data_IF_417002032146
#
_entry.id   IF_417002032146
#
_cell.length_a   1.000
_cell.length_b   1.000
_cell.length_c   1.000
_cell.angle_alpha   90.00
_cell.angle_beta   90.00
_cell.angle_gamma   90.00
#
_symmetry.space_group_name_H-M   'P 1'
#
loop_
_entity.id
_entity.type
_entity.pdbx_description
1 polymer ?
#
# COMPACT_ATOMS: atom_id res chain seq x y z
N UNK A 1 -3.11 25.97 9.46
CA UNK A 1 -4.78 25.32 9.40
C UNK A 1 -4.63 24.12 8.22
N UNK A 2 -4.68 22.97 9.05
CA UNK A 2 -5.08 21.60 8.57
C UNK A 2 -6.39 21.22 8.79
N UNK A 3 -7.62 21.88 8.40
CA UNK A 3 -8.66 21.19 9.17
C UNK A 3 -9.84 21.01 7.67
N UNK A 4 -9.12 21.30 6.55
CA UNK A 4 -9.70 20.98 5.54
C UNK A 4 -9.81 19.96 4.67
N UNK A 5 -8.70 18.94 5.16
CA UNK A 5 -8.41 17.31 4.21
C UNK A 5 -9.73 16.29 4.50
N UNK A 6 -10.52 16.23 3.73
CA UNK A 6 -11.53 15.24 4.04
C UNK A 6 -10.45 14.00 4.08
N UNK A 7 -11.11 13.50 5.43
CA UNK A 7 -10.68 11.79 5.06
C UNK A 7 -11.37 11.08 4.70
N UNK A 8 -12.13 11.14 3.86
CA UNK A 8 -12.67 9.87 2.67
C UNK A 8 -13.05 10.75 1.30
N UNK A 9 -13.13 9.89 0.23
CA UNK A 9 -13.41 10.26 -1.17
C UNK A 9 -12.27 11.64 -1.31
N UNK A 10 -10.75 10.53 -1.14
CA UNK A 10 -10.38 11.76 -2.03
C UNK A 10 -9.60 11.57 -3.07
N UNK A 11 -8.68 12.53 -3.70
CA UNK A 11 -8.17 12.03 -5.16
C UNK A 11 -7.60 10.83 -5.38
N UNK A 12 -6.70 10.62 -4.45
CA UNK A 12 -6.49 9.25 -4.55
C UNK A 12 -7.27 7.56 -4.40
N UNK A 13 -8.07 8.09 -3.18
CA UNK A 13 -8.82 6.78 -3.49
C UNK A 13 -10.09 6.71 -4.32
N UNK A 14 -10.44 8.16 -5.15
CA UNK A 14 -11.39 8.22 -6.42
C UNK A 14 -10.23 7.18 -7.99
N UNK A 15 -9.66 7.84 -7.81
CA UNK A 15 -8.62 7.05 -9.16
C UNK A 15 -8.13 5.38 -9.25
N UNK A 16 -8.09 5.21 -7.53
CA UNK A 16 -8.12 3.71 -7.38
C UNK A 16 -9.80 3.13 -7.47
N UNK A 17 -10.52 3.51 -7.46
CA UNK A 17 -12.27 3.35 -7.55
C UNK A 17 -12.21 3.03 -8.89
N UNK A 18 -12.03 4.29 -9.78
CA UNK A 18 -12.03 4.36 -11.18
C UNK A 18 -11.65 3.05 -12.08
N UNK A 19 -10.15 2.84 -11.62
CA UNK A 19 -9.15 1.98 -12.07
C UNK A 19 -10.14 0.13 -12.06
N UNK A 20 -10.43 0.33 -10.31
CA UNK A 20 -11.06 -1.22 -10.37
C UNK A 20 -12.54 -1.44 -11.17
N UNK A 21 -13.07 -0.28 -10.81
CA UNK A 21 -14.50 -0.30 -12.02
C UNK A 21 -14.31 -0.18 -14.09
N UNK A 22 -12.93 0.45 -13.80
CA UNK A 22 -12.63 0.21 -15.09
C UNK A 22 -12.19 -1.43 -16.02
N UNK A 23 -11.83 -1.99 -15.09
CA UNK A 23 -11.28 -3.63 -14.93
C UNK A 23 -12.36 -4.47 -14.42
N UNK A 24 -13.64 -4.04 -14.07
CA UNK A 24 -14.67 -4.61 -14.06
C UNK A 24 -15.22 -5.34 -12.51
N UNK A 25 -14.15 -5.37 -11.22
CA UNK A 25 -13.44 -5.22 -10.04
C UNK A 25 -15.38 -4.84 -9.63
N UNK A 26 -16.10 -5.65 -8.41
CA UNK A 26 -17.07 -4.95 -8.04
C UNK A 26 -16.51 -4.90 -6.58
N UNK A 27 -16.56 -3.95 -5.89
CA UNK A 27 -16.32 -3.36 -4.58
C UNK A 27 -17.15 -2.46 -3.59
N UNK A 28 -17.22 -2.86 -2.50
CA UNK A 28 -17.60 -2.12 -1.43
C UNK A 28 -16.83 -0.88 -0.62
N UNK A 29 -17.51 0.32 -0.50
CA UNK A 29 -16.21 1.12 0.28
C UNK A 29 -16.56 1.36 1.51
N UNK A 30 -15.42 1.68 2.59
CA UNK A 30 -15.65 1.82 4.06
C UNK A 30 -15.94 1.23 4.96
N UNK A 31 -16.28 -0.03 5.02
CA UNK A 31 -16.88 -1.16 5.02
C UNK A 31 -16.65 -1.08 7.06
N UNK A 32 -17.54 -0.67 7.99
CA UNK A 32 -17.63 -0.39 9.03
C UNK A 32 -17.71 -1.33 10.11
N UNK A 33 -17.43 -2.59 9.76
CA UNK A 33 -17.38 -3.63 9.93
C UNK A 33 -16.12 -4.36 9.85
N UNK A 34 -15.46 -3.82 9.42
CA UNK A 34 -13.94 -4.60 9.14
C UNK A 34 -13.47 -3.42 10.01
N UNK A 35 -11.93 -4.34 10.65
CA UNK A 35 -10.80 -3.50 11.16
C UNK A 35 -10.08 -2.39 10.46
N UNK A 36 -10.27 -1.12 11.18
CA UNK A 36 -9.36 -0.20 10.25
C UNK A 36 -10.55 0.72 8.98
N UNK A 37 -11.61 -0.27 8.75
CA UNK A 37 -12.50 0.93 7.83
C UNK A 37 -11.60 0.88 6.65
N UNK A 38 -11.39 -0.44 6.22
CA UNK A 38 -11.10 -0.42 4.65
C UNK A 38 -11.58 0.44 3.78
N UNK A 39 -11.06 1.31 2.87
CA UNK A 39 -11.39 2.77 1.92
C UNK A 39 -12.02 1.83 0.97
N UNK A 40 -11.53 0.77 0.16
CA UNK A 40 -12.33 -0.43 -0.32
C UNK A 40 -12.11 -1.76 -0.50
N UNK A 41 -13.09 -2.33 -0.25
CA UNK A 41 -13.40 -4.11 -0.15
C UNK A 41 -14.01 -4.93 -1.25
N UNK A 42 -13.02 -5.85 -1.74
CA UNK A 42 -13.60 -6.97 -2.73
C UNK A 42 -14.24 -8.19 -1.89
N UNK A 43 -15.41 -7.98 -1.76
CA UNK A 43 -15.48 -9.12 -0.96
C UNK A 43 -16.07 -10.56 -1.27
N UNK A 44 -15.93 -10.79 -2.47
CA UNK A 44 -16.20 -12.00 -3.49
C UNK A 44 -14.63 -12.38 -2.82
N UNK A 45 -13.23 -11.53 -2.97
CA UNK A 45 -12.04 -12.01 -3.21
C UNK A 45 -10.86 -12.02 -1.48
N UNK A 46 -12.30 -11.72 -0.90
CA UNK A 46 -11.74 -11.30 0.55
C UNK A 46 -10.23 -10.29 0.28
N UNK A 47 -10.23 -9.27 -0.32
CA UNK A 47 -9.04 -8.25 -0.49
C UNK A 47 -10.09 -6.47 0.37
N UNK A 48 -9.14 -6.10 0.75
CA UNK A 48 -9.28 -5.17 1.67
C UNK A 48 -8.11 -4.07 0.79
N UNK A 49 -8.17 -3.06 0.41
CA UNK A 49 -7.50 -2.38 -0.31
C UNK A 49 -7.16 -0.91 0.88
N UNK A 50 -6.36 -0.67 1.30
CA UNK A 50 -6.31 1.04 1.96
C UNK A 50 -5.26 1.84 1.42
N UNK A 51 -5.86 3.11 0.86
CA UNK A 51 -4.95 4.12 0.33
C UNK A 51 -4.95 5.61 1.27
N UNK A 52 -3.43 5.25 1.56
CA UNK A 52 -2.38 6.01 2.56
C UNK A 52 -1.71 7.47 1.64
N UNK A 53 -2.70 8.44 2.39
CA UNK A 53 -1.65 9.72 2.59
C UNK A 53 -0.20 9.72 2.96
N UNK A 54 1.03 9.94 2.02
CA UNK A 54 1.95 9.62 2.48
C UNK A 54 2.33 10.15 3.62
N UNK A 55 1.95 11.39 3.81
CA UNK A 55 1.99 12.55 5.08
C UNK A 55 1.31 11.54 6.36
N UNK A 56 0.48 11.26 6.21
CA UNK A 56 -0.57 11.01 7.42
C UNK A 56 -0.37 9.70 7.94
N UNK A 57 0.11 8.94 7.35
CA UNK A 57 0.96 7.46 7.49
C UNK A 57 1.77 7.45 7.65
N UNK A 58 2.86 8.55 7.41
CA UNK A 58 4.57 8.37 7.42
C UNK A 58 5.34 7.26 6.42
N UNK A 59 4.54 7.92 5.19
CA UNK A 59 5.34 6.99 4.37
C UNK A 59 6.93 6.78 4.38
N UNK A 60 8.11 5.70 4.63
CA UNK A 60 9.54 5.88 4.61
C UNK A 60 9.78 6.02 3.32
N UNK A 61 10.93 7.20 3.17
CA UNK A 61 11.91 7.33 2.28
C UNK A 61 11.38 8.15 0.60
N UNK A 62 9.82 9.00 1.48
CA UNK A 62 9.15 9.36 0.78
C UNK A 62 9.03 11.10 0.99
N UNK A 63 8.94 11.40 -0.72
CA UNK A 63 9.09 12.89 -0.89
C UNK A 63 8.04 13.57 -0.13
N UNK A 64 7.25 12.86 -0.27
CA UNK A 64 5.45 13.64 0.34
C UNK A 64 5.12 13.06 1.89
N UNK A 65 6.03 13.00 2.28
CA UNK A 65 5.98 12.43 3.70
C UNK A 65 7.01 13.18 4.76
N UNK A 66 7.10 14.70 4.53
CA UNK A 66 7.98 15.26 5.24
C UNK A 66 7.37 15.65 6.63
N UNK A 67 8.11 15.73 7.78
CA UNK A 67 7.38 16.00 8.67
C UNK A 67 8.09 17.70 8.67
N UNK A 68 6.79 18.44 9.13
CA UNK A 68 6.91 20.24 9.43
C UNK A 68 7.64 20.22 10.57
N UNK A 69 8.77 21.49 10.02
CA UNK A 69 9.64 21.91 10.56
C UNK A 69 9.30 22.48 12.26
N UNK A 70 8.20 22.91 12.17
CA UNK A 70 6.95 23.69 13.47
C UNK A 70 6.24 22.69 14.08
N UNK A 71 6.24 22.43 15.66
CA UNK A 71 4.95 21.71 16.64
C UNK A 71 5.94 20.20 16.09
N UNK A 72 7.88 19.93 15.63
CA UNK A 72 8.10 18.53 15.43
C UNK A 72 7.61 17.36 16.50
N UNK A 73 7.72 17.57 17.78
CA UNK A 73 7.58 16.84 18.50
C UNK A 73 6.02 16.31 18.81
N UNK A 74 5.15 16.89 18.18
CA UNK A 74 3.68 16.34 18.39
C UNK A 74 3.60 15.59 16.76
N UNK A 75 4.07 16.56 15.69
CA UNK A 75 4.06 15.53 14.30
C UNK A 75 4.33 14.22 14.21
N UNK A 76 6.13 14.35 14.88
CA UNK A 76 6.45 13.08 15.38
C UNK A 76 5.70 12.16 15.88
N UNK A 77 5.41 12.31 17.22
CA UNK A 77 4.28 11.45 18.00
C UNK A 77 3.16 11.03 17.37
N UNK A 78 2.27 12.02 16.75
CA UNK A 78 0.91 11.74 15.75
C UNK A 78 1.35 10.40 14.79
N UNK A 79 2.26 11.12 13.77
CA UNK A 79 2.57 9.94 12.86
C UNK A 79 2.98 8.58 13.45
N UNK A 80 3.39 8.76 14.37
CA UNK A 80 4.15 6.98 14.99
C UNK A 80 2.56 6.15 15.48
N UNK A 81 1.89 7.35 16.39
CA UNK A 81 0.56 6.71 16.74
C UNK A 81 -0.41 6.70 15.26
N UNK A 82 -0.29 7.28 14.36
CA UNK A 82 -0.94 6.62 13.37
C UNK A 82 -0.40 5.02 12.55
N UNK A 83 0.84 5.31 12.32
CA UNK A 83 1.25 3.78 11.67
C UNK A 83 1.31 2.68 12.75
N UNK A 84 1.60 2.87 14.24
CA UNK A 84 0.99 1.98 15.20
C UNK A 84 -0.34 1.58 14.66
N UNK A 85 -1.44 2.07 14.82
CA UNK A 85 -3.02 1.95 14.35
C UNK A 85 -3.28 1.32 13.26
N UNK A 86 -1.92 2.01 12.00
CA UNK A 86 -2.12 0.99 10.63
C UNK A 86 -1.86 -0.13 10.75
N UNK A 87 -0.88 -0.66 11.69
CA UNK A 87 0.13 -2.00 11.72
C UNK A 87 -1.38 -3.06 12.16
N UNK A 88 -2.00 -2.37 13.47
CA UNK A 88 -3.06 -3.05 14.51
C UNK A 88 -3.93 -3.35 13.41
N UNK A 89 -4.44 -2.37 12.66
CA UNK A 89 -5.74 -2.78 11.89
C UNK A 89 -5.16 -3.65 10.67
N UNK A 90 -4.04 -3.40 9.82
CA UNK A 90 -4.04 -4.42 8.78
C UNK A 90 -3.24 -6.01 10.03
N UNK A 91 -2.89 -6.47 10.78
CA UNK A 91 -2.75 -7.44 11.04
C UNK A 91 -3.78 -7.74 11.58
N UNK A 92 -5.07 -7.65 12.02
CA UNK A 92 -6.25 -7.52 12.42
C UNK A 92 -7.46 -8.04 11.59
N UNK A 93 -7.29 -7.14 10.06
CA UNK A 93 -7.72 -7.82 8.68
C UNK A 93 -6.89 -9.33 8.83
N UNK A 94 -5.77 -9.28 8.56
CA UNK A 94 -4.96 -10.61 8.08
C UNK A 94 -5.60 -11.67 8.80
N UNK A 95 -5.10 -11.59 10.22
CA UNK A 95 -5.92 -12.54 11.08
C UNK A 95 -7.66 -12.94 10.96
N UNK A 96 -8.43 -11.93 10.50
CA UNK A 96 -9.78 -11.64 10.02
C UNK A 96 -9.88 -12.80 8.46
N UNK A 97 -8.80 -12.96 8.07
CA UNK A 97 -8.51 -13.83 6.73
C UNK A 97 -8.53 -12.97 5.48
N UNK A 98 -8.88 -11.59 5.73
CA UNK A 98 -8.30 -10.66 4.20
C UNK A 98 -7.08 -10.52 4.12
N UNK A 99 -6.78 -10.30 2.70
CA UNK A 99 -5.65 -9.98 1.85
C UNK A 99 -5.51 -8.82 1.96
N UNK A 100 -4.27 -7.52 2.03
CA UNK A 100 -4.40 -6.52 2.32
C UNK A 100 -3.58 -6.17 1.39
N UNK A 101 -4.17 -5.05 0.45
CA UNK A 101 -2.93 -3.63 -0.62
C UNK A 101 -3.19 -2.65 0.14
N UNK A 102 -1.76 -1.91 0.70
CA UNK A 102 -1.53 -0.55 0.58
C UNK A 102 -1.24 0.23 -0.45
N UNK A 103 -2.25 1.02 -1.42
CA UNK A 103 -1.63 1.68 -2.24
C UNK A 103 -1.26 3.74 -1.51
N UNK A 104 -0.53 3.69 -1.49
CA UNK A 104 0.45 4.69 -1.10
C UNK A 104 0.23 6.09 -2.77
N UNK A 105 -0.30 7.20 -1.93
CA UNK A 105 -0.49 8.55 -2.76
C UNK A 105 0.16 8.94 -3.53
N UNK A 106 1.77 9.04 -3.09
CA UNK A 106 3.11 8.80 -4.15
C UNK A 106 3.09 8.01 -5.06
N UNK A 107 2.38 7.03 -5.17
CA UNK A 107 2.14 5.71 -6.48
C UNK A 107 1.21 6.38 -7.47
N UNK A 108 0.45 7.31 -7.01
CA UNK A 108 -0.58 7.67 -7.92
C UNK A 108 -0.55 8.97 -8.55
N UNK A 109 0.68 9.54 -8.09
CA UNK A 109 1.16 10.87 -8.08
C UNK A 109 2.44 11.17 -9.18
N UNK A 110 3.22 9.63 -8.85
CA UNK A 110 4.26 9.53 -9.46
C UNK A 110 4.35 9.21 -11.03
N UNK A 111 5.17 10.19 -12.09
CA UNK A 111 4.68 9.19 -13.51
C UNK A 111 5.61 8.44 -13.85
N UNK A 112 6.81 8.07 -12.77
CA UNK A 112 7.39 7.13 -13.12
C UNK A 112 7.03 5.51 -12.31
N UNK A 113 5.46 6.16 -11.76
CA UNK A 113 4.31 4.62 -11.23
C UNK A 113 4.17 3.64 -12.28
N UNK A 114 4.40 2.58 -12.73
CA UNK A 114 3.68 1.65 -13.32
C UNK A 114 2.47 2.62 -14.04
N UNK A 115 1.86 1.65 -14.57
CA UNK A 115 0.27 1.81 -15.13
C UNK A 115 -0.84 1.36 -13.41
N UNK A 116 -1.44 1.99 -13.11
CA UNK A 116 -2.48 1.37 -12.12
C UNK A 116 -2.66 0.39 -11.69
N UNK A 117 -4.14 0.10 -13.30
CA UNK A 117 -4.66 -0.56 -13.28
C UNK A 117 -4.06 -1.82 -13.58
N UNK A 118 -3.21 -2.16 -14.35
CA UNK A 118 -1.99 -2.96 -14.48
C UNK A 118 -1.34 -3.75 -12.84
N UNK A 119 -0.78 -2.73 -12.22
CA UNK A 119 -0.61 -3.22 -11.09
C UNK A 119 -1.44 -3.62 -9.99
N UNK A 120 -2.67 -2.59 -10.13
CA UNK A 120 -3.42 -3.14 -9.03
C UNK A 120 -4.33 -5.21 -9.92
N UNK A 121 -3.87 -4.83 -10.78
CA UNK A 121 -4.83 -6.65 -11.40
C UNK A 121 -3.48 -7.26 -11.03
N UNK A 122 -2.46 -7.03 -11.25
CA UNK A 122 -1.14 -8.60 -10.79
C UNK A 122 -1.70 -8.76 -9.84
N UNK A 123 -1.50 -7.46 -8.81
CA UNK A 123 -1.65 -7.89 -7.12
C UNK A 123 -2.95 -9.28 -6.75
N UNK A 124 -3.90 -8.47 -7.52
CA UNK A 124 -5.51 -8.81 -7.29
C UNK A 124 -5.64 -10.24 -8.08
N UNK A 125 -5.06 -10.87 -8.78
CA UNK A 125 -4.98 -12.23 -9.62
C UNK A 125 -3.81 -13.04 -8.55
N UNK A 126 -2.79 -12.38 -8.05
CA UNK A 126 -1.76 -12.90 -7.54
C UNK A 126 -1.85 -13.68 -6.48
N UNK A 127 -1.02 -14.41 -5.63
CA UNK A 127 -1.23 -15.18 -4.35
C UNK A 127 -0.78 -14.21 -2.90
N UNK A 128 -0.49 -13.07 -2.92
CA UNK A 128 0.24 -12.63 -1.97
C UNK A 128 -0.67 -12.19 -0.98
N UNK A 129 -0.61 -12.33 0.20
CA UNK A 129 -2.09 -12.15 0.97
C UNK A 129 -1.70 -10.85 1.85
N UNK A 130 0.09 -9.94 1.46
CA UNK A 130 -0.39 -8.70 2.08
C UNK A 130 0.51 -7.53 0.67
N UNK A 131 0.70 -6.65 0.66
CA UNK A 131 1.24 -6.03 -0.45
C UNK A 131 1.45 -4.89 -0.44
N UNK A 132 2.05 -3.76 -1.08
CA UNK A 132 2.00 -2.30 -1.30
C UNK A 132 2.31 -1.68 -2.10
N UNK A 133 2.02 -0.67 -3.22
CA UNK A 133 1.79 0.17 -3.97
C UNK A 133 2.69 1.08 -4.15
N UNK A 134 3.73 1.37 -4.01
CA UNK A 134 4.17 3.41 -3.54
C UNK A 134 5.19 3.25 -4.65
N UNK A 135 5.57 4.74 -5.05
CA UNK A 135 6.65 5.21 -6.17
C UNK A 135 8.05 4.77 -6.10
N UNK A 136 8.29 4.10 -7.20
CA UNK A 136 9.17 3.37 -6.60
C UNK A 136 10.89 4.36 -6.55
N UNK A 137 11.53 3.45 -5.65
CA UNK A 137 12.97 4.59 -5.41
C UNK A 137 14.06 4.13 -6.48
N UNK A 138 15.05 5.00 -7.18
CA UNK A 138 15.77 5.11 -7.92
C UNK A 138 17.05 3.50 -7.66
N UNK A 139 17.50 3.62 -6.39
CA UNK A 139 17.94 2.49 -6.09
C UNK A 139 17.76 0.97 -6.01
N UNK A 140 16.26 0.72 -5.88
CA UNK A 140 15.52 -0.34 -6.44
C UNK A 140 15.29 -0.87 -8.07
N UNK A 141 15.49 0.30 -9.05
CA UNK A 141 15.38 0.00 -10.46
C UNK A 141 17.22 -0.27 -10.82
N UNK A 142 17.77 -0.58 -10.16
CA UNK A 142 19.54 -1.15 -10.99
C UNK A 142 19.64 -3.10 -10.11
N UNK A 143 18.85 -3.33 -9.69
CA UNK A 143 18.93 -4.78 -8.84
C UNK A 143 18.45 -5.63 -9.29
N UNK A 144 17.88 -5.81 -10.88
CA UNK A 144 17.89 -6.71 -11.57
C UNK A 144 18.79 -7.50 -12.57
N UNK A 145 19.72 -7.77 -11.99
CA UNK A 145 20.63 -8.82 -12.80
C UNK A 145 20.79 -10.09 -11.70
N UNK A 146 20.12 -11.47 -12.73
CA UNK A 146 20.27 -12.60 -11.85
C UNK A 146 21.24 -13.11 -12.06
N UNK A 147 21.62 -13.11 -10.69
CA UNK A 147 22.83 -14.20 -10.13
C UNK A 147 21.94 -15.84 -10.52
N UNK A 148 22.21 -16.46 -11.53
CA UNK A 148 22.19 -17.47 -12.57
C UNK A 148 23.55 -18.66 -11.28
N UNK A 149 23.55 -18.62 -10.10
CA UNK A 149 24.13 -19.96 -9.55
C UNK A 149 24.00 -21.20 -9.88
N UNK A 150 24.79 -21.76 -10.80
CA UNK A 150 24.26 -23.52 -10.66
C UNK A 150 24.86 -24.43 -9.77
N UNK A 151 24.15 -25.09 -9.09
CA UNK A 151 24.02 -26.73 -7.77
C UNK A 151 25.32 -26.96 -8.45
N UNK A 152 26.69 -27.26 -7.63
CA UNK A 152 27.67 -27.98 -7.94
C UNK A 152 27.57 -28.92 -7.14
N UNK A 153 26.97 -30.25 -6.92
CA UNK A 153 26.66 -31.13 -6.53
C UNK A 153 27.88 -31.84 -5.77
N UNK A 154 27.41 -32.39 -4.31
CA UNK A 154 28.18 -33.59 -3.10
C UNK A 154 28.21 -34.73 -4.06
N UNK A 155 29.81 -35.10 -3.83
CA UNK A 155 29.59 -36.81 -3.39
C UNK A 155 31.33 -36.94 -3.89
N UNK A 156 32.11 -37.20 -2.68
CA UNK A 156 32.08 -39.12 -1.95
C UNK A 156 33.63 -39.51 -2.80
N UNK A 157 34.43 -40.09 -1.82
CA UNK A 157 35.46 -40.50 -2.08
C UNK A 157 36.69 -41.10 -2.37
N UNK A 158 37.57 -40.65 -1.76
CA UNK A 158 38.70 -41.88 -2.12
C UNK A 158 39.84 -41.90 -0.73
#
# INVERSE_FOLDING_TARGET
MMSGIRGKNTLPELQVRKALFGMGYRFRLHRKDLPGRPDIVLPRRRIAILVHGCFWHGHANCRYARTPSTRTEFWTAKLAGNRLRDQRDLESLRVAGWRTLVVWECFLRSPQSPDLARALRDWIEGPQQTGELREPVAEEMSGSTLEHAPPRKTSHRK
#
